data_IF_498413688259
#
_entry.id   IF_498413688259
#
_cell.length_a   1.000
_cell.length_b   1.000
_cell.length_c   1.000
_cell.angle_alpha   90.00
_cell.angle_beta   90.00
_cell.angle_gamma   90.00
#
_symmetry.space_group_name_H-M   'P 1'
#
loop_
_entity.id
_entity.type
_entity.pdbx_description
1 polymer ?
#
# COMPACT_ATOMS: atom_id res chain seq x y z
N UNK A 1 19.51 -15.13 -27.99
CA UNK A 1 18.13 -14.54 -27.61
C UNK A 1 18.25 -13.92 -26.01
N UNK A 2 18.67 -13.08 -25.53
CA UNK A 2 17.45 -12.46 -24.24
C UNK A 2 16.72 -12.92 -23.71
N UNK A 3 16.41 -13.61 -23.15
CA UNK A 3 15.01 -13.89 -21.99
C UNK A 3 14.21 -12.70 -21.61
N UNK A 4 13.62 -11.88 -21.78
CA UNK A 4 13.29 -10.81 -21.33
C UNK A 4 12.23 -11.34 -20.50
N UNK A 5 13.14 -10.99 -18.93
CA UNK A 5 12.23 -11.42 -17.67
C UNK A 5 10.68 -10.61 -17.30
N UNK A 6 10.20 -12.02 -17.81
CA UNK A 6 8.82 -11.42 -17.33
C UNK A 6 8.63 -10.82 -16.44
N UNK A 7 8.01 -9.53 -16.65
CA UNK A 7 7.18 -8.74 -15.69
C UNK A 7 6.56 -9.28 -14.84
N UNK A 8 6.29 -9.08 -13.49
CA UNK A 8 5.75 -9.70 -12.36
C UNK A 8 5.33 -8.52 -11.30
N UNK A 9 4.21 -8.47 -11.42
CA UNK A 9 3.55 -7.96 -9.69
C UNK A 9 3.44 -8.83 -8.42
N UNK A 10 3.45 -7.80 -7.56
CA UNK A 10 3.53 -7.95 -6.29
C UNK A 10 2.71 -7.41 -5.92
N UNK A 11 2.34 -7.54 -4.19
CA UNK A 11 1.45 -7.15 -3.34
C UNK A 11 2.39 -6.33 -2.23
N UNK A 12 2.08 -4.84 -2.05
CA UNK A 12 2.87 -3.97 -0.99
C UNK A 12 1.79 -3.40 -0.49
N UNK A 13 2.56 -3.18 1.30
CA UNK A 13 1.24 -2.11 1.96
C UNK A 13 2.09 -0.78 1.91
N UNK A 14 1.60 0.60 1.96
CA UNK A 14 1.99 1.45 2.17
C UNK A 14 2.62 2.40 3.26
N UNK A 15 3.49 3.20 3.76
CA UNK A 15 3.38 4.23 4.96
C UNK A 15 2.53 5.17 5.60
N UNK A 16 1.95 4.77 6.59
CA UNK A 16 0.15 4.95 6.87
C UNK A 16 1.08 6.48 6.82
N UNK A 17 1.97 7.37 7.26
CA UNK A 17 1.94 8.61 7.33
C UNK A 17 2.17 9.51 6.43
N UNK A 18 2.55 8.77 4.96
CA UNK A 18 2.70 8.79 3.21
C UNK A 18 1.11 8.99 2.90
N UNK A 19 0.19 7.75 3.00
CA UNK A 19 -0.64 8.14 2.65
C UNK A 19 -1.76 8.89 3.50
N UNK A 20 -1.59 9.52 4.74
CA UNK A 20 -2.01 10.45 5.36
C UNK A 20 -1.72 11.76 4.95
N UNK A 21 -0.71 12.05 3.62
CA UNK A 21 -0.19 13.58 3.34
C UNK A 21 -0.49 13.21 2.44
N UNK A 22 -0.71 11.97 1.29
CA UNK A 22 -1.40 12.52 -0.21
C UNK A 22 -2.96 12.55 0.45
N UNK A 23 -4.26 12.03 1.45
CA UNK A 23 -5.10 12.41 1.58
C UNK A 23 -5.74 13.69 2.28
N UNK A 24 -4.48 14.57 3.03
CA UNK A 24 -4.81 15.81 3.19
C UNK A 24 -4.79 16.50 1.75
N UNK A 25 -3.34 15.99 0.55
CA UNK A 25 -3.26 16.46 -0.70
C UNK A 25 -5.33 16.37 -1.38
N UNK A 26 -5.50 15.16 -1.41
CA UNK A 26 -6.97 14.50 -2.33
C UNK A 26 -7.45 13.91 -1.25
N UNK A 27 -8.84 14.33 -0.32
CA UNK A 27 -9.50 13.89 -0.14
C UNK A 27 -10.32 12.35 -0.57
N UNK A 28 -10.30 11.87 -1.81
CA UNK A 28 -10.36 11.05 -2.60
C UNK A 28 -9.34 9.78 -2.26
N UNK A 29 -8.53 10.25 -1.82
CA UNK A 29 -7.44 8.83 -1.54
C UNK A 29 -7.84 8.48 -0.45
N UNK A 30 -8.21 6.94 -0.95
CA UNK A 30 -8.20 6.26 0.17
C UNK A 30 -7.69 5.65 1.75
N UNK A 31 -8.74 6.08 2.64
CA UNK A 31 -7.53 6.09 4.03
C UNK A 31 -7.07 4.62 4.55
N UNK A 32 -5.82 4.39 4.82
CA UNK A 32 -5.36 3.80 5.64
C UNK A 32 -5.56 3.67 7.15
N UNK A 33 -6.34 4.19 7.85
CA UNK A 33 -6.57 4.69 8.79
C UNK A 33 -6.40 3.49 9.62
N UNK A 34 -5.76 3.80 10.84
CA UNK A 34 -5.62 2.66 11.88
C UNK A 34 -6.79 2.10 12.84
N UNK A 35 -7.57 3.37 12.86
CA UNK A 35 -8.86 3.06 13.66
C UNK A 35 -10.09 2.75 13.03
N UNK A 36 -10.20 2.55 11.34
CA UNK A 36 -10.55 1.63 10.78
C UNK A 36 -9.93 0.66 10.44
N UNK A 37 -8.53 -0.16 10.79
CA UNK A 37 -8.31 -1.35 10.79
C UNK A 37 -7.86 -1.23 9.31
N UNK A 38 -7.41 -0.52 8.33
CA UNK A 38 -6.99 -0.33 6.89
C UNK A 38 -5.63 0.07 7.10
N UNK A 39 -4.57 0.13 7.59
CA UNK A 39 -3.14 0.41 7.57
C UNK A 39 -2.75 -1.03 6.66
N UNK A 40 -3.06 -2.01 6.62
CA UNK A 40 -2.80 -3.20 5.67
C UNK A 40 -3.32 -3.19 4.74
N UNK A 41 -4.03 -2.52 4.06
CA UNK A 41 -4.67 -2.57 2.98
C UNK A 41 -3.85 -2.90 1.83
N UNK A 42 -3.73 -4.02 1.05
CA UNK A 42 -2.97 -4.50 0.00
C UNK A 42 -2.78 -3.65 -1.38
N UNK A 43 -2.25 -3.57 -2.10
CA UNK A 43 -2.11 -2.56 -3.46
C UNK A 43 -1.09 -3.22 -4.29
N UNK A 44 -2.10 -3.56 -5.30
CA UNK A 44 -0.83 -3.94 -6.38
C UNK A 44 0.11 -3.12 -7.32
N UNK A 45 1.24 -3.70 -7.33
CA UNK A 45 2.09 -2.39 -8.04
C UNK A 45 3.56 -3.22 -8.07
N UNK A 46 4.49 -3.25 -9.06
CA UNK A 46 4.46 -1.59 -9.27
C UNK A 46 3.92 -1.56 -10.53
N UNK A 47 3.87 0.00 -11.25
CA UNK A 47 3.23 -0.10 -12.29
C UNK A 47 4.02 1.14 -12.97
N UNK A 48 5.15 1.19 -13.79
CA UNK A 48 5.40 2.78 -14.15
C UNK A 48 3.84 3.12 -15.59
N UNK A 49 3.77 4.62 -15.00
CA UNK A 49 3.03 5.34 -15.72
C UNK A 49 3.92 6.46 -16.30
N UNK A 50 3.85 6.47 -17.93
CA UNK A 50 4.09 7.12 -18.65
C UNK A 50 5.90 6.97 -18.82
N UNK A 51 6.53 5.99 -17.69
CA UNK A 51 8.14 5.99 -17.77
C UNK A 51 8.58 7.56 -16.76
N UNK A 52 7.92 7.74 -16.08
CA UNK A 52 7.55 9.01 -15.09
C UNK A 52 7.84 8.43 -13.77
N UNK A 53 6.49 7.89 -13.22
CA UNK A 53 6.72 7.20 -11.88
C UNK A 53 5.99 5.82 -11.83
N UNK A 54 6.29 5.48 -10.69
CA UNK A 54 5.95 4.30 -10.40
C UNK A 54 4.42 4.35 -9.77
N UNK A 55 3.91 3.78 -9.74
CA UNK A 55 1.89 3.24 -9.05
C UNK A 55 1.83 2.50 -8.55
N UNK A 56 0.93 2.04 -7.53
CA UNK A 56 0.17 1.00 -7.21
C UNK A 56 -1.03 1.37 -7.10
N UNK A 57 -1.78 0.30 -7.45
CA UNK A 57 -3.26 -0.15 -7.32
C UNK A 57 -4.13 0.16 -6.54
N UNK A 58 -4.60 0.41 -5.09
CA UNK A 58 -5.80 -0.40 -3.89
C UNK A 58 -6.65 -1.41 -4.72
N UNK A 59 -6.07 -2.68 -4.29
CA UNK A 59 -6.63 -3.86 -3.96
C UNK A 59 -7.99 -3.78 -3.00
N UNK A 60 -8.93 -4.17 -2.98
CA UNK A 60 -9.95 -4.52 -1.94
C UNK A 60 -10.70 -5.98 -1.98
N UNK A 61 -11.52 -6.66 -0.64
CA UNK A 61 -11.71 -7.65 -0.58
C UNK A 61 -13.60 -7.14 -1.91
N UNK A 62 -13.74 -8.78 -1.86
CA UNK A 62 -15.27 -8.65 -2.62
C UNK A 62 -16.22 -7.93 -1.46
N UNK A 63 -17.07 -7.50 -2.27
CA UNK A 63 -17.86 -6.71 -1.92
C UNK A 63 -19.69 -6.66 -2.35
N UNK A 64 -20.75 -6.64 -1.68
CA UNK A 64 -22.00 -6.96 -2.58
C UNK A 64 -22.27 -5.99 -3.91
N UNK A 65 -22.07 -4.74 -3.81
CA UNK A 65 -21.85 -3.99 -4.82
C UNK A 65 -21.08 -3.91 -5.86
N UNK A 66 -19.87 -5.39 -5.70
CA UNK A 66 -18.98 -5.08 -6.85
C UNK A 66 -19.63 -6.43 -7.59
N UNK A 67 -20.43 -6.43 -7.15
CA UNK A 67 -21.30 -7.70 -8.63
C UNK A 67 -22.50 -7.03 -9.24
N UNK A 68 -22.61 -5.99 -8.85
CA UNK A 68 -23.32 -4.51 -10.08
C UNK A 68 -22.71 -4.24 -10.75
N UNK A 69 -21.56 -3.84 -10.35
CA UNK A 69 -21.03 -2.68 -10.46
C UNK A 69 -20.27 -3.58 -12.38
N UNK A 70 -20.16 -2.96 -13.42
CA UNK A 70 -19.39 -3.07 -13.92
C UNK A 70 -17.83 -3.19 -14.29
N UNK A 71 -17.34 -3.78 -15.12
CA UNK A 71 -15.92 -3.75 -15.37
C UNK A 71 -16.21 -1.79 -15.85
N UNK A 72 -14.92 -1.28 -15.71
CA UNK A 72 -14.79 0.35 -16.52
C UNK A 72 -13.03 0.60 -16.11
N UNK A 73 -12.66 1.86 -17.17
CA UNK A 73 -11.76 2.28 -17.14
C UNK A 73 -11.00 2.45 -15.59
N UNK A 74 -11.55 3.12 -14.44
CA UNK A 74 -11.36 3.21 -13.49
C UNK A 74 -11.49 2.31 -12.27
N UNK A 75 -12.43 1.30 -12.34
CA UNK A 75 -12.68 0.12 -11.44
C UNK A 75 -12.58 -1.44 -12.43
N UNK A 76 -12.00 -2.42 -11.90
CA UNK A 76 -12.05 -3.78 -12.45
C UNK A 76 -12.17 -5.19 -11.34
N UNK A 77 -13.26 -5.80 -11.67
CA UNK A 77 -13.24 -6.88 -10.65
C UNK A 77 -12.22 -8.05 -10.82
N UNK A 78 -11.87 -8.87 -9.81
CA UNK A 78 -10.86 -9.81 -9.77
C UNK A 78 -11.75 -11.54 -9.61
N UNK A 79 -11.49 -12.16 -10.51
CA UNK A 79 -12.32 -13.52 -10.25
C UNK A 79 -11.45 -14.12 -10.69
N UNK A 80 -12.02 -15.34 -9.73
CA UNK A 80 -11.35 -16.96 -9.95
C UNK A 80 -11.94 -17.75 -10.77
N UNK A 81 -11.14 -18.96 -10.98
CA UNK A 81 -11.47 -19.67 -12.21
C UNK A 81 -12.66 -20.47 -12.00
N UNK A 82 -13.68 -20.19 -11.47
CA UNK A 82 -15.05 -20.65 -10.85
C UNK A 82 -15.46 -19.08 -11.61
N UNK A 83 -15.26 -17.80 -11.99
CA UNK A 83 -15.81 -16.55 -12.35
C UNK A 83 -16.56 -16.73 -11.09
N UNK A 84 -16.06 -16.58 -9.97
CA UNK A 84 -16.17 -16.06 -8.77
C UNK A 84 -15.67 -14.53 -8.33
N UNK A 85 -16.57 -13.61 -7.54
CA UNK A 85 -15.71 -12.38 -7.33
C UNK A 85 -14.76 -12.40 -6.21
N UNK A 86 -13.96 -12.56 -6.00
CA UNK A 86 -12.47 -12.70 -5.47
C UNK A 86 -12.15 -11.60 -4.73
N UNK A 87 -12.59 -9.56 -5.29
CA UNK A 87 -11.52 -8.91 -5.40
C UNK A 87 -12.32 -7.37 -5.95
N UNK A 88 -11.33 -6.69 -6.11
CA UNK A 88 -11.64 -5.58 -7.05
C UNK A 88 -10.19 -4.67 -7.22
N UNK A 89 -9.99 -4.30 -8.60
CA UNK A 89 -8.91 -3.27 -8.51
C UNK A 89 -9.51 -1.71 -9.02
N UNK A 90 -8.99 -0.47 -7.78
CA UNK A 90 -9.42 0.47 -8.02
C UNK A 90 -8.45 1.75 -8.65
N UNK A 91 -8.24 1.44 -10.07
CA UNK A 91 -7.41 2.65 -10.45
C UNK A 91 -7.55 3.81 -10.48
N UNK A 92 -9.06 4.57 -10.07
CA UNK A 92 -9.70 5.57 -9.69
C UNK A 92 -8.55 6.38 -8.64
N UNK A 93 -7.89 5.34 -8.09
CA UNK A 93 -7.39 5.24 -6.67
C UNK A 93 -5.83 5.01 -6.64
N UNK A 94 -5.27 5.09 -7.67
CA UNK A 94 -3.96 4.52 -7.95
C UNK A 94 -3.00 5.37 -7.07
N UNK A 95 -2.02 5.10 -6.63
CA UNK A 95 -1.03 6.42 -5.77
C UNK A 95 0.56 6.28 -6.35
N UNK A 96 0.67 7.86 -6.74
CA UNK A 96 2.08 7.22 -6.89
C UNK A 96 3.08 6.97 -5.77
N UNK A 97 4.45 5.69 -5.91
CA UNK A 97 5.40 5.68 -4.98
C UNK A 97 6.51 5.44 -5.26
N UNK A 98 7.20 5.50 -4.68
CA UNK A 98 9.02 5.18 -4.16
C UNK A 98 8.98 4.27 -3.28
N UNK A 99 10.63 3.60 -3.47
CA UNK A 99 10.60 2.65 -2.79
C UNK A 99 10.83 2.54 -1.30
N UNK A 100 10.62 3.84 -0.89
CA UNK A 100 11.06 4.01 0.62
C UNK A 100 9.42 4.48 1.37
N UNK A 101 8.33 4.16 0.49
CA UNK A 101 7.22 4.50 1.27
C UNK A 101 6.39 3.08 0.94
N UNK A 102 6.85 1.92 0.00
CA UNK A 102 6.43 0.86 0.37
C UNK A 102 7.23 -0.19 0.87
N UNK A 103 6.10 -1.48 1.62
CA UNK A 103 6.96 -2.48 1.89
C UNK A 103 5.79 -3.73 0.90
N UNK A 104 6.90 -4.99 0.76
CA UNK A 104 6.36 -5.79 0.20
C UNK A 104 5.56 -6.99 0.91
N UNK A 105 4.39 -6.85 0.67
CA UNK A 105 3.62 -8.28 1.51
C UNK A 105 4.17 -9.36 1.47
N UNK A 106 4.42 -9.96 2.61
CA UNK A 106 4.61 -11.91 2.23
C UNK A 106 3.29 -12.08 2.32
N UNK A 107 3.04 -13.04 1.62
CA UNK A 107 1.51 -13.60 1.60
C UNK A 107 1.91 -15.25 1.19
N UNK A 108 3.50 -15.39 1.65
CA UNK A 108 3.50 -16.96 2.06
C UNK A 108 2.98 -17.84 2.94
N UNK A 109 2.64 -19.02 3.00
CA UNK A 109 1.50 -19.29 4.29
C UNK A 109 3.00 -19.94 4.84
N UNK A 110 2.84 -19.84 6.33
CA UNK A 110 3.54 -20.26 7.63
C UNK A 110 2.56 -21.11 8.05
N UNK A 111 4.01 -22.24 8.74
CA UNK A 111 3.18 -23.32 9.50
C UNK A 111 2.94 -22.44 10.83
N UNK A 112 3.30 -21.20 11.88
CA UNK A 112 2.46 -20.25 12.13
C UNK A 112 1.12 -19.92 12.15
N UNK A 113 0.79 -19.89 10.87
CA UNK A 113 -0.69 -19.16 10.40
C UNK A 113 -1.28 -19.47 11.13
N UNK A 114 -2.69 -18.80 11.76
CA UNK A 114 -3.87 -18.99 12.06
C UNK A 114 -4.71 -20.00 10.88
N UNK A 115 -5.80 -20.81 11.01
CA UNK A 115 -6.44 -21.26 10.00
C UNK A 115 -6.96 -19.69 9.08
N UNK A 116 -7.83 -19.04 9.53
CA UNK A 116 -7.87 -17.69 9.27
C UNK A 116 -6.44 -16.85 8.53
N UNK A 117 -5.71 -16.85 8.89
CA UNK A 117 -4.42 -16.07 8.15
C UNK A 117 -4.13 -16.63 7.45
N UNK A 118 -4.09 -18.21 6.94
CA UNK A 118 -3.80 -19.11 6.07
C UNK A 118 -4.90 -18.62 5.09
N UNK A 119 -5.99 -18.79 5.10
CA UNK A 119 -7.25 -18.45 3.92
C UNK A 119 -7.04 -17.05 3.96
N UNK A 120 -6.68 -16.45 4.46
CA UNK A 120 -6.60 -14.91 3.58
C UNK A 120 -5.32 -14.44 3.02
N UNK A 121 -4.23 -15.17 3.11
CA UNK A 121 -2.83 -15.20 2.50
C UNK A 121 -3.23 -15.78 1.17
N UNK A 122 -3.90 -17.09 0.55
CA UNK A 122 -4.74 -18.22 -0.30
C UNK A 122 -5.11 -17.32 -0.95
N UNK A 123 -6.36 -15.96 -0.30
CA UNK A 123 -7.14 -15.25 -1.47
C UNK A 123 -6.29 -13.87 -2.09
N UNK A 124 -5.16 -14.24 -1.07
CA UNK A 124 -4.43 -12.52 -1.57
C UNK A 124 -3.60 -13.20 -2.73
N UNK A 125 -2.85 -14.18 -2.58
CA UNK A 125 -2.14 -15.39 -3.49
C UNK A 125 -3.29 -15.42 -4.91
N UNK A 126 -4.56 -15.80 -5.05
CA UNK A 126 -5.51 -16.21 -5.60
C UNK A 126 -5.29 -14.74 -6.65
N UNK A 127 -5.76 -13.53 -5.73
CA UNK A 127 -5.66 -12.33 -6.60
C UNK A 127 -4.31 -11.55 -7.07
N UNK A 128 -3.29 -12.16 -6.48
CA UNK A 128 -2.05 -11.82 -7.20
C UNK A 128 -1.87 -12.43 -8.49
N UNK A 129 -2.35 -13.53 -8.47
CA UNK A 129 -1.95 -14.83 -9.94
C UNK A 129 -3.05 -14.06 -10.98
N UNK A 130 -4.48 -14.28 -10.79
CA UNK A 130 -5.14 -12.88 -11.45
C UNK A 130 -4.37 -11.82 -12.06
N UNK A 131 -4.24 -11.01 -10.91
CA UNK A 131 -3.02 -9.80 -11.82
C UNK A 131 -1.82 -9.84 -12.50
N UNK A 132 -1.46 -10.72 -11.91
CA UNK A 132 -0.28 -11.38 -13.22
C UNK A 132 -0.16 -11.99 -14.39
N UNK A 133 -1.38 -12.52 -14.39
CA UNK A 133 -2.08 -13.28 -15.93
C UNK A 133 -2.72 -12.02 -16.72
N UNK A 134 -3.38 -10.61 -15.92
CA UNK A 134 -4.09 -9.77 -16.73
C UNK A 134 -2.90 -8.56 -17.02
N UNK A 135 -1.37 -8.73 -16.23
CA UNK A 135 -0.69 -8.27 -16.14
C UNK A 135 -0.51 -6.85 -17.39
N UNK A 136 -0.48 -7.15 -18.46
CA UNK A 136 -0.53 -6.22 -19.42
C UNK A 136 -2.01 -5.53 -20.11
N UNK A 137 -2.79 -5.79 -19.46
CA UNK A 137 -4.23 -5.05 -19.97
C UNK A 137 -4.51 -4.11 -18.38
N UNK A 138 -3.85 -4.61 -17.00
CA UNK A 138 -3.74 -3.67 -15.90
C UNK A 138 -2.58 -2.58 -16.27
N UNK A 139 -1.53 -2.70 -16.80
CA UNK A 139 -1.12 -1.90 -17.33
C UNK A 139 -1.27 -0.97 -18.48
N UNK A 140 -2.30 -1.17 -19.78
CA UNK A 140 -2.82 -0.66 -20.49
C UNK A 140 -3.82 0.47 -19.91
N UNK A 141 -4.68 -0.34 -19.02
CA UNK A 141 -5.63 0.40 -18.30
C UNK A 141 -5.10 1.34 -17.43
N UNK A 142 -4.28 1.35 -16.66
CA UNK A 142 -3.95 2.30 -15.80
C UNK A 142 -3.05 3.58 -16.92
N UNK A 143 -2.41 3.42 -17.68
CA UNK A 143 -1.63 3.88 -18.25
C UNK A 143 -2.96 4.98 -19.06
N UNK A 144 -3.92 4.39 -19.92
CA UNK A 144 -4.95 4.65 -20.56
C UNK A 144 -5.70 5.60 -19.31
N UNK A 145 -5.71 5.40 -18.31
CA UNK A 145 -6.57 6.41 -17.31
C UNK A 145 -5.93 7.46 -16.89
N UNK A 146 -4.72 7.49 -16.48
CA UNK A 146 -3.64 8.08 -16.51
C UNK A 146 -3.59 9.82 -17.40
N UNK A 147 -3.58 9.09 -18.73
CA UNK A 147 -3.84 10.05 -19.69
C UNK A 147 -4.82 10.74 -19.72
N UNK A 148 -5.86 10.00 -19.77
CA UNK A 148 -7.39 11.31 -20.11
C UNK A 148 -7.26 11.88 -19.04
N UNK A 149 -7.08 12.09 -17.58
CA UNK A 149 -7.15 11.92 -16.61
C UNK A 149 -6.23 13.82 -16.42
N UNK A 150 -4.62 13.31 -16.63
CA UNK A 150 -4.07 14.44 -16.36
C UNK A 150 -3.54 15.61 -18.19
N UNK A 151 -4.12 15.01 -19.28
CA UNK A 151 -3.84 15.63 -20.29
C UNK A 151 -5.13 15.86 -20.92
N UNK A 152 -6.38 15.06 -20.60
CA UNK A 152 -8.03 15.57 -21.55
C UNK A 152 -8.69 15.23 -20.43
N UNK A 153 -8.69 16.08 -19.36
CA UNK A 153 -9.91 15.67 -18.23
C UNK A 153 -11.08 16.18 -18.52
N UNK A 154 -11.50 16.90 -19.45
CA UNK A 154 -12.98 17.35 -19.93
C UNK A 154 -13.63 16.35 -20.92
N UNK A 155 -12.51 15.54 -21.30
CA UNK A 155 -13.33 14.67 -22.17
C UNK A 155 -14.24 13.19 -21.41
N UNK A 156 -13.99 13.41 -20.25
CA UNK A 156 -14.84 12.48 -19.38
C UNK A 156 -15.04 13.08 -17.86
N UNK A 157 -15.70 13.79 -17.71
CA UNK A 157 -15.88 14.86 -16.60
C UNK A 157 -16.40 13.90 -15.39
N UNK A 158 -17.19 12.95 -15.35
CA UNK A 158 -17.47 12.26 -14.66
C UNK A 158 -16.70 10.71 -14.29
N UNK A 159 -15.41 10.72 -14.83
CA UNK A 159 -14.55 9.54 -14.62
C UNK A 159 -13.74 10.79 -13.67
N UNK A 160 -13.29 11.64 -13.65
CA UNK A 160 -12.38 12.60 -13.66
C UNK A 160 -13.06 13.09 -12.76
N UNK A 161 -14.21 13.73 -12.02
CA UNK A 161 -14.84 13.69 -10.80
C UNK A 161 -14.34 12.16 -9.89
N UNK A 162 -14.27 11.52 -10.31
CA UNK A 162 -14.61 10.49 -9.22
C UNK A 162 -12.99 9.51 -9.32
N UNK A 163 -11.71 10.34 -10.14
CA UNK A 163 -10.52 9.66 -9.63
C UNK A 163 -10.02 10.73 -8.93
N UNK A 164 -8.30 10.61 -8.15
CA UNK A 164 -7.41 10.93 -7.13
C UNK A 164 -6.83 11.72 -8.69
N UNK A 165 -6.43 13.36 -8.24
CA UNK A 165 -5.64 14.32 -8.43
C UNK A 165 -4.20 13.83 -8.70
N UNK A 166 -3.72 13.25 -9.98
CA UNK A 166 -2.60 11.65 -9.80
C UNK A 166 -1.58 13.28 -9.77
N UNK A 167 -1.55 14.48 -9.98
CA UNK A 167 -0.56 15.47 -10.20
C UNK A 167 -0.31 16.38 -8.97
N UNK A 168 -1.46 16.26 -8.23
CA UNK A 168 -1.45 16.39 -6.87
C UNK A 168 -0.44 15.84 -5.85
N UNK A 169 -0.94 14.22 -6.44
CA UNK A 169 -0.29 13.27 -5.42
C UNK A 169 1.47 12.87 -5.80
N UNK A 170 1.51 13.19 -6.42
CA UNK A 170 2.87 13.48 -7.65
C UNK A 170 3.80 14.29 -6.95
N UNK A 171 2.98 15.58 -6.89
CA UNK A 171 3.99 16.75 -6.36
C UNK A 171 4.43 16.30 -4.91
N UNK A 172 2.90 15.50 -3.67
CA UNK A 172 3.28 14.83 -2.53
C UNK A 172 4.61 13.95 -2.55
N UNK A 173 4.94 13.36 -3.37
CA UNK A 173 6.03 11.98 -3.61
C UNK A 173 7.03 13.18 -4.05
N UNK A 174 7.28 14.07 -4.52
CA UNK A 174 8.56 14.72 -5.12
C UNK A 174 8.58 15.38 -3.65
N UNK A 175 7.90 16.21 -3.09
CA UNK A 175 8.05 17.22 -1.68
C UNK A 175 8.89 16.47 -0.46
N UNK A 176 8.05 14.68 -0.60
CA UNK A 176 9.00 14.29 0.23
C UNK A 176 10.11 13.50 0.15
N UNK A 177 10.59 13.14 -1.18
CA UNK A 177 11.86 12.62 -1.71
C UNK A 177 12.51 13.83 -1.95
N UNK A 178 12.28 15.22 -2.16
CA UNK A 178 13.42 16.19 -1.70
C UNK A 178 13.75 15.94 -0.27
N UNK A 179 12.64 16.15 0.80
CA UNK A 179 13.05 16.19 2.04
C UNK A 179 14.21 15.06 2.60
N UNK A 180 13.84 13.83 2.03
CA UNK A 180 14.76 13.07 2.41
C UNK A 180 16.01 12.91 1.82
N UNK A 181 16.13 13.45 0.94
CA UNK A 181 17.92 13.77 0.08
C UNK A 181 18.29 15.17 1.03
N UNK A 182 17.72 16.28 1.17
CA UNK A 182 18.08 17.61 1.74
C UNK A 182 18.57 17.01 3.25
N UNK A 183 17.73 15.77 4.39
CA UNK A 183 18.64 15.23 5.17
C UNK A 183 19.45 14.07 5.44
N UNK A 184 19.95 13.24 4.25
CA UNK A 184 21.27 12.15 3.66
C UNK A 184 22.18 13.57 3.45
N UNK A 185 22.26 14.84 2.87
CA UNK A 185 23.29 15.74 3.18
C UNK A 185 23.31 16.86 4.07
N UNK A 186 23.49 16.71 5.17
CA UNK A 186 23.93 17.54 6.59
C UNK A 186 24.85 16.88 6.38
N UNK A 187 26.07 17.38 6.80
CA UNK A 187 27.51 16.78 6.69
C UNK A 187 27.52 16.57 8.44
N UNK A 188 27.80 15.30 8.90
CA UNK A 188 28.50 14.80 10.23
C UNK A 188 29.59 15.73 10.77
N UNK A 189 29.64 17.21 10.34
CA UNK A 189 30.92 18.09 10.82
C UNK A 189 30.61 18.69 12.13
N UNK A 190 29.26 18.27 12.48
CA UNK A 190 29.16 19.16 14.05
C UNK A 190 29.69 17.88 15.67
N UNK A 191 29.82 17.09 14.93
CA UNK A 191 30.42 15.93 16.10
C UNK A 191 31.98 16.09 16.44
N UNK A 192 32.62 16.96 16.20
CA UNK A 192 34.26 16.70 15.71
C UNK A 192 34.70 18.05 16.46
N UNK A 193 33.72 19.09 16.97
CA UNK A 193 34.19 20.32 17.35
C UNK A 193 33.76 20.54 18.81
N UNK A 194 33.44 19.18 19.58
CA UNK A 194 33.30 18.89 20.99
C UNK A 194 34.08 18.65 21.62
N UNK A 195 35.54 17.67 20.97
CA UNK A 195 36.40 17.07 22.16
C UNK A 195 37.25 17.75 22.53
N UNK A 196 37.19 18.62 22.50
CA UNK A 196 38.60 19.38 23.05
C UNK A 196 38.24 20.60 24.30
N UNK A 197 37.99 20.15 25.65
CA UNK A 197 38.36 20.15 27.43
C UNK A 197 37.75 19.27 27.83
N UNK A 198 38.97 18.53 28.71
CA UNK A 198 38.88 17.88 29.68
C UNK A 198 38.51 18.83 31.26
N UNK A 199 37.89 18.60 31.72
CA UNK A 199 38.04 19.26 33.74
C UNK A 199 38.21 17.84 33.93
N UNK A 200 38.78 17.45 34.79
CA UNK A 200 39.37 16.57 35.90
C UNK A 200 37.99 17.04 36.90
N UNK A 201 37.46 16.75 37.80
CA UNK A 201 36.44 16.20 39.15
C UNK A 201 36.25 14.56 39.56
N UNK A 202 36.92 14.93 40.73
CA UNK A 202 36.40 13.76 41.81
C UNK A 202 35.39 13.23 41.55
N UNK A 203 35.58 11.82 42.22
CA UNK A 203 34.21 11.14 42.36
C UNK A 203 33.50 11.04 43.29
N UNK A 204 31.70 11.00 43.35
CA UNK A 204 31.03 11.09 44.26
C UNK A 204 29.86 10.22 44.24
N UNK A 205 29.92 9.22 44.84
CA UNK A 205 28.52 8.61 45.14
C UNK A 205 27.33 8.05 44.72
N UNK A 206 27.64 6.30 44.53
CA UNK A 206 27.02 5.79 43.67
C UNK A 206 25.55 5.67 44.62
N UNK A 207 24.40 6.14 43.80
CA UNK A 207 23.08 5.61 44.80
C UNK A 207 22.09 4.97 43.16
N UNK A 208 21.70 3.36 44.00
CA UNK A 208 21.24 2.81 42.80
C UNK A 208 19.90 2.96 42.56
N UNK A 209 19.40 3.35 41.63
CA UNK A 209 17.88 3.38 41.25
C UNK A 209 17.90 2.21 39.98
N UNK A 210 16.41 1.56 40.91
CA UNK A 210 16.30 0.44 40.42
C UNK A 210 15.47 0.76 38.83
N UNK A 211 15.73 0.62 37.29
CA UNK A 211 15.61 0.54 36.16
C UNK A 211 14.53 -0.69 35.94
N UNK A 212 12.96 0.13 35.97
CA UNK A 212 12.04 -1.03 35.17
C UNK A 212 11.72 -0.82 33.70
N UNK A 213 12.84 -1.74 32.88
CA UNK A 213 12.70 -1.61 31.39
C UNK A 213 11.52 -1.56 31.07
N UNK A 214 10.68 -1.02 30.25
CA UNK A 214 9.62 -0.59 29.10
C UNK A 214 10.67 -0.63 27.88
N UNK A 215 10.79 -1.62 27.17
CA UNK A 215 10.44 -2.06 25.98
C UNK A 215 9.66 -1.46 25.16
N UNK A 216 10.24 -0.87 23.90
CA UNK A 216 9.30 0.24 22.81
C UNK A 216 9.47 -0.68 21.88
N UNK A 217 9.12 -1.70 21.64
CA UNK A 217 8.69 -2.29 20.66
C UNK A 217 7.89 -3.73 20.66
N UNK A 218 6.50 -3.34 20.41
CA UNK A 218 5.42 -4.35 20.81
C UNK A 218 4.27 -4.18 20.70
N UNK A 219 4.17 -3.73 18.80
CA UNK A 219 2.32 -3.60 18.81
C UNK A 219 1.85 -5.02 18.71
N UNK A 220 0.59 -5.12 19.79
CA UNK A 220 -0.02 -5.94 20.10
C UNK A 220 -0.55 -6.48 18.59
N UNK A 221 -0.23 -8.13 18.72
CA UNK A 221 -0.59 -8.86 17.38
C UNK A 221 -2.32 -9.46 17.89
N UNK A 222 -3.21 -8.27 18.63
CA UNK A 222 -4.18 -8.84 18.36
C UNK A 222 -5.19 -7.37 17.37
N UNK A 223 -4.50 -6.60 16.60
CA UNK A 223 -5.08 -5.92 15.83
C UNK A 223 -5.03 -6.31 14.78
N UNK A 224 -3.63 -7.04 14.25
CA UNK A 224 -3.63 -7.90 13.09
C UNK A 224 -5.03 -8.78 13.17
N UNK A 225 -5.50 -9.59 14.05
CA UNK A 225 -6.98 -9.98 14.24
C UNK A 225 -8.21 -9.92 13.62
N UNK A 226 -8.56 -8.64 13.83
CA UNK A 226 -9.91 -7.97 13.88
C UNK A 226 -9.99 -7.73 13.01
N UNK A 227 -8.81 -7.02 12.13
CA UNK A 227 -8.85 -6.99 10.72
C UNK A 227 -8.94 -7.41 9.95
N UNK A 228 -8.73 -8.94 10.00
CA UNK A 228 -8.99 -9.99 9.12
C UNK A 228 -9.72 -10.67 9.82
N UNK A 229 -10.67 -10.44 10.87
CA UNK A 229 -12.06 -11.47 11.03
C UNK A 229 -12.86 -10.84 10.09
N UNK A 230 -13.00 -9.82 10.10
CA UNK A 230 -14.06 -8.89 8.97
C UNK A 230 -13.97 -8.82 7.83
N UNK A 231 -12.41 -9.00 7.04
CA UNK A 231 -12.39 -9.26 5.98
C UNK A 231 -13.33 -10.69 5.14
N UNK A 232 -12.60 -11.61 5.98
CA UNK A 232 -12.99 -13.10 6.07
C UNK A 232 -14.35 -13.54 6.10
N UNK A 233 -15.00 -12.74 6.96
CA UNK A 233 -16.88 -12.45 7.19
C UNK A 233 -17.66 -11.97 6.06
N UNK A 234 -16.79 -11.31 5.30
CA UNK A 234 -17.48 -10.77 3.95
C UNK A 234 -17.23 -11.96 3.32
N UNK A 235 -15.88 -12.52 3.01
CA UNK A 235 -15.56 -13.39 1.80
C UNK A 235 -16.41 -14.66 1.62
N UNK A 236 -16.42 -15.32 2.92
CA UNK A 236 -17.57 -16.33 3.15
C UNK A 236 -18.99 -16.30 2.47
N UNK A 237 -19.41 -15.38 2.90
CA UNK A 237 -20.90 -14.80 2.86
C UNK A 237 -20.72 -14.69 1.17
N UNK A 238 -19.91 -14.44 0.71
CA UNK A 238 -19.68 -14.70 -1.29
C UNK A 238 -19.89 -15.58 -1.90
N UNK A 239 -18.85 -16.31 -0.91
CA UNK A 239 -19.36 -17.96 -1.33
C UNK A 239 -20.32 -18.74 -1.42
N UNK A 240 -21.14 -18.15 -0.43
CA UNK A 240 -22.50 -19.32 -0.54
C UNK A 240 -23.55 -18.79 -1.61
N UNK A 241 -23.37 -17.72 -2.24
CA UNK A 241 -23.94 -16.80 -3.42
C UNK A 241 -23.47 -17.39 -4.76
N UNK A 242 -22.07 -18.21 -4.45
CA UNK A 242 -21.70 -19.26 -5.97
C UNK A 242 -21.54 -20.53 -6.14
N UNK A 243 -22.49 -21.49 -5.16
CA UNK A 243 -23.02 -22.60 -5.41
C UNK A 243 -24.27 -22.50 -6.14
N UNK A 244 -24.74 -23.92 -7.14
CA UNK A 244 -25.18 -24.09 -8.35
C UNK A 244 -26.75 -24.14 -7.40
#
# INVERSE_FOLDING_TARGET
MRSMKKRRLHLYTLDVKYVRDLANADNRVMSVSPQQHKENRPFVGIIIIMKQHNYCIPMTSPKPKHNKMKNDLDFSKILDSNNCLIGALNFNNMIPVSNDVIQKLDIRPSSSDTPKEREYKELLNNQLDWCNDNIDNIIKRANKLYRLITQSPEKSINLTRRCCDFKKLEAVLERRLAKVQSNEYEPKEKAVAASAEIPVRHPAIIRRRKNTGRSRYGLPVLCLLKSLIRTLRRASSLKKSCSP
#
